data_IF_421493069882
#
_entry.id   IF_421493069882
#
_cell.length_a   1.000
_cell.length_b   1.000
_cell.length_c   1.000
_cell.angle_alpha   90.00
_cell.angle_beta   90.00
_cell.angle_gamma   90.00
#
_symmetry.space_group_name_H-M   'P 1'
#
loop_
_entity.id
_entity.type
_entity.pdbx_description
1 polymer ?
#
# COMPACT_ATOMS: atom_id res chain seq x y z
N UNK A 1 11.62 -25.75 -1.60
CA UNK A 1 11.70 -24.08 -0.98
C UNK A 1 11.38 -23.66 -2.40
N UNK A 2 9.79 -22.99 -2.13
CA UNK A 2 10.01 -21.74 -3.06
C UNK A 2 10.97 -21.00 -2.80
N UNK A 3 11.18 -20.15 -4.26
CA UNK A 3 11.88 -18.84 -4.24
C UNK A 3 11.25 -17.57 -4.00
N UNK A 4 11.06 -17.10 -2.52
CA UNK A 4 10.37 -16.47 -1.73
C UNK A 4 10.55 -15.08 -2.37
N UNK A 5 12.16 -14.76 -3.02
CA UNK A 5 12.03 -13.46 -3.83
C UNK A 5 11.19 -13.00 -5.46
N UNK A 6 11.55 -14.44 -5.74
CA UNK A 6 10.65 -14.54 -7.20
C UNK A 6 9.47 -14.72 -6.97
N UNK A 7 8.75 -15.10 -6.16
CA UNK A 7 7.07 -15.05 -5.67
C UNK A 7 7.00 -13.30 -5.47
N UNK A 8 7.36 -13.17 -4.17
CA UNK A 8 7.29 -11.25 -4.17
C UNK A 8 7.47 -10.59 -5.38
N UNK A 9 8.55 -10.69 -6.12
CA UNK A 9 8.70 -9.87 -7.48
C UNK A 9 7.49 -9.93 -8.17
N UNK A 10 6.95 -11.25 -8.33
CA UNK A 10 6.00 -11.49 -9.42
C UNK A 10 4.55 -11.27 -8.98
N UNK A 11 3.89 -10.96 -7.51
CA UNK A 11 3.10 -10.85 -7.21
C UNK A 11 2.73 -9.02 -7.04
N UNK A 12 4.12 -8.55 -7.39
CA UNK A 12 4.29 -7.05 -6.74
C UNK A 12 2.70 -5.73 -7.11
N UNK A 13 3.48 -6.09 -8.37
CA UNK A 13 2.25 -5.57 -9.35
C UNK A 13 0.72 -5.64 -9.09
N UNK A 14 0.23 -6.81 -9.12
CA UNK A 14 -1.06 -7.23 -8.73
C UNK A 14 -1.62 -7.06 -7.27
N UNK A 15 -1.32 -6.79 -6.68
CA UNK A 15 -0.43 -6.35 -4.75
C UNK A 15 -0.85 -5.01 -4.81
N UNK A 16 -0.03 -4.13 -5.23
CA UNK A 16 0.05 -2.68 -5.39
C UNK A 16 -1.44 -2.32 -5.86
N UNK A 17 -1.48 -2.85 -7.29
CA UNK A 17 -3.35 -2.43 -7.84
C UNK A 17 -4.13 -2.49 -7.09
N UNK A 18 -4.93 -4.13 -6.31
CA UNK A 18 -5.65 -4.68 -6.02
C UNK A 18 -5.66 -4.10 -4.15
N UNK A 19 -4.30 -3.94 -3.62
CA UNK A 19 -4.54 -3.56 -2.54
C UNK A 19 -4.23 -2.21 -2.06
N UNK A 20 -4.05 -1.43 -3.16
CA UNK A 20 -4.37 0.24 -3.02
C UNK A 20 -6.13 0.63 -4.03
N UNK A 21 -6.65 -0.31 -4.30
CA UNK A 21 -8.03 0.11 -4.89
C UNK A 21 -9.19 0.39 -4.35
N UNK A 22 -9.16 0.44 -3.47
CA UNK A 22 -10.42 1.11 -2.96
C UNK A 22 -9.98 2.55 -2.06
N UNK A 23 -8.59 2.70 -1.62
CA UNK A 23 -8.77 4.56 -1.98
C UNK A 23 -8.99 5.33 -2.63
N UNK A 24 -8.90 5.08 -3.89
CA UNK A 24 -9.66 5.81 -4.66
C UNK A 24 -10.93 5.48 -5.61
N UNK A 25 -12.04 4.50 -4.41
CA UNK A 25 -13.02 3.87 -5.20
C UNK A 25 -14.34 4.90 -4.47
N UNK A 26 -15.41 4.32 -5.16
CA UNK A 26 -16.86 5.09 -4.89
C UNK A 26 -16.94 5.08 -3.49
N UNK A 27 -16.48 3.67 -2.67
CA UNK A 27 -16.27 3.47 -1.20
C UNK A 27 -16.12 4.52 -0.20
N UNK A 28 -14.95 4.65 -0.50
CA UNK A 28 -13.89 5.89 -0.06
C UNK A 28 -14.75 6.79 -0.45
N UNK A 29 -15.13 7.45 -1.54
CA UNK A 29 -15.55 9.08 -2.03
C UNK A 29 -16.84 9.31 -0.77
N UNK A 30 -17.62 7.94 -0.53
CA UNK A 30 -18.72 8.24 0.22
C UNK A 30 -18.85 8.36 1.70
N UNK A 31 -17.37 7.62 1.93
CA UNK A 31 -16.60 8.03 3.17
C UNK A 31 -16.69 9.70 3.39
N UNK A 32 -15.92 10.11 2.13
CA UNK A 32 -15.61 11.88 2.57
C UNK A 32 -16.87 12.66 1.93
N UNK A 33 -18.10 12.15 1.49
CA UNK A 33 -19.76 13.25 1.78
C UNK A 33 -20.39 13.04 2.87
N UNK A 34 -19.70 11.12 3.45
CA UNK A 34 -20.68 11.02 5.03
C UNK A 34 -19.95 11.93 6.07
N UNK A 35 -18.38 11.99 5.65
CA UNK A 35 -17.43 12.16 6.91
C UNK A 35 -17.53 14.38 6.77
N UNK A 36 -17.85 14.74 5.54
CA UNK A 36 -17.47 15.93 5.21
C UNK A 36 -15.73 16.48 4.95
N UNK A 37 -15.27 15.20 5.20
CA UNK A 37 -13.56 15.33 5.01
C UNK A 37 -13.32 15.66 3.75
N UNK A 38 -12.26 15.96 3.30
CA UNK A 38 -11.75 16.26 1.63
C UNK A 38 -11.18 14.58 1.81
N UNK A 39 -10.90 14.23 0.33
CA UNK A 39 -10.27 12.71 0.07
C UNK A 39 -8.81 12.34 0.11
N UNK A 40 -8.07 13.72 0.38
CA UNK A 40 -6.74 13.77 1.28
C UNK A 40 -7.00 13.45 2.70
N UNK A 41 -7.51 14.62 3.56
CA UNK A 41 -7.54 14.15 4.59
C UNK A 41 -8.00 13.21 5.24
N UNK A 42 -9.31 12.27 4.65
CA UNK A 42 -9.88 11.47 4.76
C UNK A 42 -8.59 10.04 4.83
N UNK A 43 -7.76 10.04 3.42
CA UNK A 43 -7.21 9.04 3.14
C UNK A 43 -5.95 9.32 4.44
N UNK A 44 -5.18 9.91 4.74
CA UNK A 44 -4.21 10.31 5.95
C UNK A 44 -5.10 9.57 6.75
N UNK A 45 -5.98 9.98 7.45
CA UNK A 45 -6.52 10.22 8.68
C UNK A 45 -7.50 8.52 8.86
N UNK A 46 -7.71 7.64 8.30
CA UNK A 46 -7.90 6.43 8.05
C UNK A 46 -6.79 5.76 7.78
N UNK A 47 -6.23 6.09 6.86
CA UNK A 47 -5.02 4.83 6.11
C UNK A 47 -4.04 4.90 7.62
N UNK A 48 -3.36 6.21 8.22
CA UNK A 48 -2.52 6.37 9.29
C UNK A 48 -2.88 6.48 10.51
N UNK A 49 -4.31 6.26 10.91
CA UNK A 49 -5.24 6.59 11.96
C UNK A 49 -4.99 5.19 12.83
N UNK A 50 -4.51 4.58 12.21
CA UNK A 50 -3.71 3.13 13.10
C UNK A 50 -2.45 3.23 13.70
N UNK A 51 -1.43 4.35 13.19
CA UNK A 51 -0.83 5.00 14.47
C UNK A 51 -1.25 5.32 15.91
N UNK A 52 -2.35 5.98 15.85
CA UNK A 52 -3.06 6.77 17.11
C UNK A 52 -2.74 8.11 16.48
N UNK A 53 -3.43 9.05 17.84
CA UNK A 53 -3.75 10.31 17.65
C UNK A 53 -1.97 10.57 17.97
N UNK A 54 -1.38 11.10 16.93
CA UNK A 54 0.25 11.47 16.14
C UNK A 54 0.77 13.31 16.48
N UNK A 55 1.49 13.57 16.75
CA UNK A 55 2.12 14.67 15.44
C UNK A 55 2.18 14.50 14.08
N UNK A 56 1.76 15.25 13.32
CA UNK A 56 1.77 15.43 11.97
C UNK A 56 3.39 14.74 11.69
N UNK A 57 4.27 15.27 11.95
CA UNK A 57 5.66 14.35 11.65
C UNK A 57 5.87 12.63 11.61
N UNK A 58 4.89 12.44 12.70
CA UNK A 58 4.86 10.88 12.45
C UNK A 58 4.41 10.11 11.29
N UNK A 59 3.42 10.80 10.95
CA UNK A 59 2.74 10.73 9.62
C UNK A 59 3.46 11.07 8.49
N UNK A 60 4.19 12.07 8.83
CA UNK A 60 5.18 12.61 7.63
C UNK A 60 6.28 11.19 7.76
N UNK A 61 7.13 10.99 8.34
CA UNK A 61 7.66 10.14 8.30
C UNK A 61 7.33 8.28 8.24
N UNK A 62 6.28 8.10 8.25
CA UNK A 62 5.17 6.85 7.90
C UNK A 62 4.92 6.75 5.98
N UNK A 63 4.12 7.62 5.89
CA UNK A 63 4.01 8.14 4.78
C UNK A 63 5.11 8.72 3.76
N UNK A 64 6.14 8.48 3.64
CA UNK A 64 7.04 8.54 3.29
C UNK A 64 7.16 9.32 1.62
N UNK A 65 6.17 8.83 0.73
CA UNK A 65 6.25 9.39 -0.91
C UNK A 65 5.75 10.78 -0.85
N UNK A 66 5.11 11.38 -0.14
CA UNK A 66 4.44 12.67 -0.38
C UNK A 66 5.60 14.16 0.24
N UNK A 67 4.76 15.21 -0.18
CA UNK A 67 5.25 16.23 0.50
C UNK A 67 4.76 16.26 1.97
N UNK A 68 6.14 16.55 2.90
CA UNK A 68 5.80 16.86 4.00
C UNK A 68 4.43 18.04 4.43
N UNK A 69 4.50 18.95 3.84
CA UNK A 69 3.48 19.98 4.25
C UNK A 69 2.23 19.35 3.62
N UNK A 70 2.09 18.34 2.60
CA UNK A 70 0.94 18.36 2.47
C UNK A 70 -0.13 17.16 3.05
N UNK A 71 1.21 16.23 3.55
CA UNK A 71 0.98 15.46 4.85
C UNK A 71 0.12 16.21 6.23
N UNK A 72 1.19 17.37 6.35
CA UNK A 72 0.73 17.64 7.23
C UNK A 72 -0.36 18.50 7.31
N UNK A 73 -0.96 19.32 6.54
CA UNK A 73 -2.18 20.03 6.21
C UNK A 73 -3.25 19.19 6.06
N UNK A 74 -3.33 17.97 5.87
CA UNK A 74 -4.03 16.86 5.49
C UNK A 74 -4.53 15.77 6.51
N UNK A 75 -3.28 15.72 7.43
CA UNK A 75 -3.43 15.21 8.79
C UNK A 75 -4.28 15.83 10.14
N UNK A 76 -3.99 17.21 9.48
CA UNK A 76 -4.51 18.38 10.85
C UNK A 76 -5.62 18.63 10.25
N UNK A 77 -6.18 18.52 8.70
CA UNK A 77 -7.61 18.92 8.13
C UNK A 77 -8.22 17.77 8.49
N UNK A 78 -8.23 16.71 8.80
CA UNK A 78 -8.88 15.31 9.24
C UNK A 78 -8.77 14.89 10.79
N UNK A 79 -8.38 16.21 11.61
CA UNK A 79 -8.53 15.70 13.22
C UNK A 79 -10.17 16.09 13.66
N UNK A 80 -10.91 16.48 13.18
CA UNK A 80 -12.52 16.80 13.76
C UNK A 80 -12.76 15.03 13.60
N UNK A 81 -12.45 14.19 13.10
CA UNK A 81 -12.57 12.82 13.18
C UNK A 81 -11.63 12.11 13.94
N UNK A 82 -12.57 11.03 15.28
CA UNK A 82 -11.72 10.56 16.25
C UNK A 82 -10.64 9.39 15.54
N UNK A 83 -9.31 9.05 15.39
CA UNK A 83 -8.48 7.98 14.17
C UNK A 83 -8.97 6.80 14.50
N UNK A 84 -9.63 6.13 15.94
CA UNK A 84 -10.25 5.10 15.90
C UNK A 84 -11.13 4.94 15.05
N UNK A 85 -12.45 5.65 15.07
CA UNK A 85 -13.19 5.72 13.99
C UNK A 85 -12.75 6.37 12.60
N UNK A 86 -11.81 7.08 12.10
CA UNK A 86 -11.37 7.09 10.85
C UNK A 86 -11.10 5.59 10.50
N UNK A 87 -9.76 4.79 11.29
CA UNK A 87 -9.29 3.62 11.11
C UNK A 87 -11.01 2.80 10.91
N UNK A 88 -11.80 2.34 11.98
CA UNK A 88 -12.64 1.76 11.68
C UNK A 88 -13.64 1.72 10.35
N UNK A 89 -13.93 3.31 10.19
CA UNK A 89 -14.69 3.48 8.80
C UNK A 89 -13.93 3.01 7.39
N UNK A 90 -12.50 3.56 7.47
CA UNK A 90 -11.38 3.26 6.58
C UNK A 90 -11.69 1.69 6.05
N UNK A 91 -11.22 0.85 6.77
CA UNK A 91 -11.44 -0.14 7.00
C UNK A 91 -12.63 -0.84 6.46
N UNK A 92 -14.22 -0.44 7.23
CA UNK A 92 -15.28 -1.16 6.49
C UNK A 92 -14.94 -0.33 4.85
N UNK A 93 -15.25 0.64 4.42
CA UNK A 93 -14.60 0.64 2.89
C UNK A 93 -13.79 0.00 2.13
N UNK A 94 -12.46 -0.52 2.47
CA UNK A 94 -11.83 -1.95 2.46
C UNK A 94 -12.65 -3.49 2.01
N UNK A 95 -13.28 -3.19 3.28
CA UNK A 95 -14.34 -4.14 3.15
C UNK A 95 -15.87 -4.34 1.85
N UNK A 96 -16.25 -3.41 2.08
CA UNK A 96 -17.28 -3.05 1.09
C UNK A 96 -16.84 -3.02 -0.38
N UNK A 97 -15.12 -2.29 -1.01
CA UNK A 97 -14.84 -2.59 -1.90
C UNK A 97 -14.34 -3.86 -2.20
N UNK A 98 -13.73 -4.68 -1.52
CA UNK A 98 -14.04 -6.09 -1.17
C UNK A 98 -14.77 -6.86 -1.22
N UNK A 99 -16.15 -6.64 -1.39
CA UNK A 99 -17.10 -7.20 -1.46
C UNK A 99 -17.82 -7.44 -2.76
N UNK A 100 -18.02 -6.12 -3.17
CA UNK A 100 -18.19 -5.85 -4.43
C UNK A 100 -17.62 -6.14 -5.36
N UNK A 101 -15.85 -5.85 -5.44
CA UNK A 101 -14.72 -6.01 -6.29
C UNK A 101 -14.42 -7.61 -6.58
N UNK A 102 -14.31 -8.11 -5.49
CA UNK A 102 -13.84 -9.66 -5.41
C UNK A 102 -15.09 -10.58 -4.77
N UNK A 103 -16.06 -10.16 -5.05
CA UNK A 103 -17.50 -10.74 -4.67
C UNK A 103 -17.45 -11.76 -5.43
N UNK A 104 -17.58 -11.84 -6.97
CA UNK A 104 -17.78 -12.57 -7.76
C UNK A 104 -16.53 -13.82 -8.38
N UNK A 105 -15.54 -13.46 -7.69
CA UNK A 105 -14.16 -14.20 -8.44
C UNK A 105 -13.78 -15.73 -7.69
N UNK A 106 -14.25 -16.03 -8.01
CA UNK A 106 -14.01 -17.78 -7.40
C UNK A 106 -12.73 -18.28 -6.46
N UNK A 107 -11.96 -17.51 -6.81
CA UNK A 107 -10.97 -17.33 -6.01
C UNK A 107 -10.71 -16.71 -4.53
N UNK A 108 -11.45 -15.94 -4.48
CA UNK A 108 -11.17 -14.45 -3.24
C UNK A 108 -10.70 -15.93 -2.27
N UNK A 109 -11.40 -17.17 -1.83
CA UNK A 109 -11.38 -17.01 -0.74
C UNK A 109 -9.90 -17.70 -0.68
N UNK A 110 -9.46 -19.32 -1.87
CA UNK A 110 -8.42 -19.36 -1.61
C UNK A 110 -7.24 -18.32 -1.58
N UNK A 111 -7.17 -17.33 -1.88
CA UNK A 111 -6.07 -16.10 -2.63
C UNK A 111 -5.95 -15.71 -0.80
N UNK A 112 -7.62 -15.49 -0.14
CA UNK A 112 -6.87 -14.69 1.10
C UNK A 112 -6.20 -15.92 2.07
N UNK A 113 -6.25 -17.36 1.92
CA UNK A 113 -5.73 -18.42 2.36
C UNK A 113 -4.46 -18.35 2.38
N UNK A 114 -3.85 -17.93 1.17
CA UNK A 114 -2.75 -18.20 1.12
C UNK A 114 -2.05 -16.67 1.38
N UNK A 115 -2.08 -15.83 1.37
CA UNK A 115 -1.97 -14.17 1.97
C UNK A 115 -1.99 -13.88 3.17
N UNK A 116 -3.02 -14.71 4.20
CA UNK A 116 -3.20 -14.55 5.46
C UNK A 116 -1.79 -15.02 6.12
N UNK A 117 -0.87 -16.61 5.82
CA UNK A 117 -0.06 -16.86 6.34
C UNK A 117 1.23 -15.42 6.03
N UNK A 118 1.25 -14.99 4.70
CA UNK A 118 2.56 -14.52 4.66
C UNK A 118 2.10 -13.40 5.46
N UNK A 119 1.38 -12.56 5.84
CA UNK A 119 1.24 -11.17 6.30
C UNK A 119 1.38 -11.66 7.83
N UNK A 120 1.19 -12.86 8.54
CA UNK A 120 1.59 -13.24 9.73
C UNK A 120 3.13 -13.71 10.21
N UNK A 121 3.59 -14.00 8.86
CA UNK A 121 4.69 -14.27 8.86
C UNK A 121 5.58 -12.42 8.76
N UNK A 122 5.20 -11.60 8.22
CA UNK A 122 6.05 -10.57 7.59
C UNK A 122 6.29 -9.65 9.03
N UNK A 123 7.70 -9.64 9.04
CA UNK A 123 8.21 -8.37 10.09
C UNK A 123 7.59 -7.35 9.85
N UNK A 124 7.24 -6.44 10.85
CA UNK A 124 6.89 -4.83 11.10
C UNK A 124 8.04 -3.88 10.71
N UNK A 125 8.99 -4.27 11.04
CA UNK A 125 10.15 -3.58 10.82
C UNK A 125 10.44 -2.64 9.89
N UNK A 126 10.32 -1.34 9.98
CA UNK A 126 10.22 -0.42 8.69
C UNK A 126 8.68 -0.17 7.94
N UNK A 127 7.83 -0.85 8.63
CA UNK A 127 6.49 -0.55 7.73
C UNK A 127 5.04 -0.42 9.62
N UNK A 128 5.15 0.32 9.73
CA UNK A 128 4.53 1.21 11.46
C UNK A 128 3.11 1.20 10.56
N UNK A 129 2.65 1.57 9.39
CA UNK A 129 1.75 1.21 9.09
C UNK A 129 0.52 0.12 8.83
N UNK A 130 1.87 -0.81 8.23
CA UNK A 130 1.03 -2.23 8.09
C UNK A 130 0.88 -3.09 9.39
N UNK A 131 1.93 -2.30 10.66
CA UNK A 131 2.13 -3.30 11.55
C UNK A 131 0.57 -2.77 12.35
N UNK A 132 0.01 -1.13 12.26
CA UNK A 132 -0.93 -0.70 12.98
C UNK A 132 -2.24 -1.72 12.29
N UNK A 133 -2.18 -1.85 10.96
CA UNK A 133 -3.53 -2.57 9.96
C UNK A 133 -3.41 -4.18 10.64
N UNK A 134 -2.23 -4.51 10.66
CA UNK A 134 -1.95 -6.06 10.89
C UNK A 134 -3.33 -6.30 12.46
N UNK A 135 -3.52 -4.93 13.36
CA UNK A 135 -3.58 -5.26 14.90
C UNK A 135 -5.60 -5.63 14.62
N UNK A 136 -5.60 -5.08 13.61
CA UNK A 136 -7.26 -5.10 12.78
C UNK A 136 -7.86 -6.30 12.75
N UNK A 137 -9.13 -6.77 13.52
CA UNK A 137 -9.65 -7.74 13.07
C UNK A 137 -9.57 -8.02 11.31
N UNK A 138 -9.60 -9.32 10.77
CA UNK A 138 -10.10 -10.11 9.43
C UNK A 138 -11.31 -10.23 10.09
N UNK A 139 -11.79 -9.29 8.51
CA UNK A 139 -14.03 -9.96 8.22
C UNK A 139 -13.97 -11.34 8.20
N UNK A 140 -15.49 -12.26 8.06
CA UNK A 140 -15.12 -13.26 8.24
C UNK A 140 -15.56 -13.86 6.75
N UNK A 141 -16.04 -12.89 5.88
CA UNK A 141 -16.13 -12.80 4.56
C UNK A 141 -15.19 -13.06 3.58
N UNK A 142 -14.86 -14.06 2.89
CA UNK A 142 -13.91 -13.80 1.79
C UNK A 142 -13.14 -12.70 1.21
N UNK A 143 -14.23 -12.23 0.37
CA UNK A 143 -14.15 -11.37 -0.32
C UNK A 143 -13.61 -9.87 0.23
N UNK A 144 -13.92 -9.32 1.48
CA UNK A 144 -13.72 -8.41 2.49
C UNK A 144 -12.43 -9.20 2.66
N UNK A 145 -11.74 -10.03 3.47
CA UNK A 145 -10.81 -10.66 4.08
C UNK A 145 -9.77 -10.24 3.04
N UNK A 146 -10.17 -10.84 1.97
CA UNK A 146 -9.19 -10.75 0.76
C UNK A 146 -8.77 -9.48 0.24
N UNK A 147 -9.64 -8.43 0.53
CA UNK A 147 -9.40 -7.12 0.04
C UNK A 147 -8.44 -6.41 1.75
N UNK A 148 -8.58 -7.11 2.99
CA UNK A 148 -7.91 -6.56 3.98
C UNK A 148 -6.48 -7.21 3.75
N UNK A 149 -6.13 -8.10 3.35
CA UNK A 149 -5.04 -8.93 3.32
C UNK A 149 -3.89 -8.14 1.93
N UNK A 150 -4.80 -8.44 0.81
CA UNK A 150 -4.42 -7.54 -0.06
C UNK A 150 -3.54 -6.22 0.33
N UNK A 151 -4.40 -5.07 1.04
CA UNK A 151 -3.81 -4.06 1.40
C UNK A 151 -2.94 -4.17 2.43
N UNK A 152 -2.78 -4.94 3.46
CA UNK A 152 -2.21 -5.42 4.42
C UNK A 152 -0.40 -5.50 3.26
N UNK A 153 -0.16 -7.02 2.66
CA UNK A 153 0.70 -6.70 2.21
C UNK A 153 1.42 -5.66 1.06
N UNK A 154 -0.19 -4.64 0.37
CA UNK A 154 0.56 -3.47 -0.23
C UNK A 154 0.86 -2.36 1.02
N UNK A 155 0.60 -2.36 2.20
CA UNK A 155 1.50 -1.56 3.12
C UNK A 155 2.53 -1.74 3.75
N UNK A 156 2.42 -3.37 3.51
CA UNK A 156 4.42 -3.97 4.42
C UNK A 156 4.85 -3.14 3.02
N UNK A 157 4.97 -4.06 2.07
CA UNK A 157 5.65 -3.52 0.97
C UNK A 157 6.39 -2.01 0.26
N UNK A 158 5.34 -0.98 1.27
CA UNK A 158 5.34 0.02 0.84
C UNK A 158 6.38 1.50 1.98
N UNK A 159 6.20 0.27 3.32
CA UNK A 159 7.38 0.67 4.31
C UNK A 159 8.53 -0.03 4.32
N UNK A 160 8.75 -0.81 3.44
CA UNK A 160 10.27 -1.77 3.40
C UNK A 160 10.50 -0.59 1.91
N UNK A 161 9.52 -0.29 1.20
CA UNK A 161 10.29 0.24 0.05
C UNK A 161 10.53 1.59 -0.08
N UNK A 162 9.93 2.52 0.96
CA UNK A 162 10.34 3.66 1.74
C UNK A 162 11.85 3.24 2.61
N UNK A 163 11.98 2.48 3.08
CA UNK A 163 13.31 2.09 3.62
C UNK A 163 14.61 1.70 2.46
N UNK A 164 14.45 0.76 1.37
CA UNK A 164 15.21 0.71 0.61
C UNK A 164 15.49 1.98 -0.65
N UNK A 165 14.59 2.78 -0.62
CA UNK A 165 14.42 4.26 -1.54
C UNK A 165 15.69 5.38 -0.33
N UNK A 166 15.60 5.41 0.81
CA UNK A 166 16.40 5.97 1.70
C UNK A 166 17.87 5.50 2.21
N UNK A 167 17.95 3.76 2.00
CA UNK A 167 19.13 3.05 1.89
C UNK A 167 20.02 3.70 0.77
N UNK A 168 19.67 3.74 -0.12
CA UNK A 168 20.11 3.77 -1.30
C UNK A 168 20.39 5.03 -1.97
N UNK A 169 20.14 6.24 -1.04
CA UNK A 169 20.74 7.58 -1.24
C UNK A 169 19.13 8.01 -2.48
N UNK A 170 18.61 7.61 -2.44
CA UNK A 170 17.18 8.51 -3.73
C UNK A 170 16.60 9.31 -2.61
N UNK A 171 16.19 10.08 -2.86
CA UNK A 171 14.79 11.08 -2.39
C UNK A 171 13.71 10.21 -2.76
N UNK A 172 12.52 10.09 -1.79
CA UNK A 172 11.02 9.79 -2.45
C UNK A 172 10.64 10.77 -3.61
N UNK A 173 10.84 11.91 -4.25
CA UNK A 173 10.51 12.28 -5.32
C UNK A 173 11.42 11.78 -6.30
N UNK A 174 12.47 11.80 -6.33
CA UNK A 174 13.89 10.88 -7.16
C UNK A 174 13.30 9.69 -7.62
N UNK A 175 12.97 8.93 -6.63
CA UNK A 175 12.64 7.87 -6.66
C UNK A 175 11.09 7.86 -7.33
N UNK A 176 9.80 8.34 -7.02
CA UNK A 176 8.68 8.81 -8.25
C UNK A 176 8.97 9.24 -8.95
N UNK A 177 9.72 9.74 -9.45
CA UNK A 177 9.63 10.27 -10.97
C UNK A 177 10.58 9.17 -11.88
N UNK A 178 11.41 8.80 -11.49
CA UNK A 178 12.40 7.99 -12.44
C UNK A 178 11.53 6.30 -12.49
N UNK A 179 10.27 6.16 -12.45
CA UNK A 179 9.53 4.95 -12.06
C UNK A 179 8.03 5.25 -13.28
N UNK A 180 8.15 4.34 -13.91
CA UNK A 180 6.88 3.92 -14.56
C UNK A 180 6.04 3.16 -13.71
N UNK A 181 5.56 3.73 -13.56
CA UNK A 181 3.91 3.46 -12.36
C UNK A 181 3.05 2.28 -13.16
N UNK A 182 3.15 0.91 -12.57
CA UNK A 182 2.11 0.21 -13.30
C UNK A 182 0.86 -0.65 -12.01
N UNK A 183 1.44 -0.54 -10.79
CA UNK A 183 0.98 -1.01 -10.24
C UNK A 183 0.10 -0.08 -9.36
N UNK A 184 -0.15 1.31 -9.59
CA UNK A 184 -1.13 2.38 -8.75
C UNK A 184 -2.49 1.79 -8.71
N UNK A 185 -3.13 2.56 -8.58
CA UNK A 185 -5.00 2.73 -8.32
C UNK A 185 -4.95 3.62 -9.69
N UNK A 186 -4.01 4.57 -10.31
CA UNK A 186 -4.62 5.12 -11.55
C UNK A 186 -3.89 4.51 -12.89
N UNK A 187 -3.38 2.85 -12.62
CA UNK A 187 -2.70 2.26 -13.80
C UNK A 187 -1.37 2.65 -14.11
N UNK A 188 -1.40 2.71 -15.67
CA UNK A 188 0.41 2.92 -16.39
C UNK A 188 0.57 4.21 -16.37
N UNK A 189 1.56 4.80 -15.39
CA UNK A 189 1.35 6.15 -15.39
C UNK A 189 3.04 6.44 -15.04
N UNK A 190 3.18 8.10 -15.74
CA UNK A 190 4.60 8.47 -15.57
C UNK A 190 4.74 8.93 -14.11
N UNK A 191 6.31 8.90 -13.97
CA UNK A 191 7.02 9.49 -12.65
C UNK A 191 6.08 10.85 -12.87
N UNK A 192 6.14 11.70 -13.30
CA UNK A 192 5.31 13.87 -13.41
C UNK A 192 4.15 13.57 -13.01
N UNK A 193 3.45 12.36 -13.61
CA UNK A 193 2.05 12.21 -13.40
C UNK A 193 1.43 11.65 -11.68
N UNK A 194 2.48 10.67 -11.20
CA UNK A 194 2.16 10.22 -10.18
C UNK A 194 2.82 11.90 -9.15
N UNK A 195 3.67 12.19 -9.52
CA UNK A 195 3.85 13.18 -8.64
C UNK A 195 3.22 14.61 -8.03
N UNK A 196 2.66 14.59 -9.68
CA UNK A 196 1.55 15.67 -9.43
C UNK A 196 0.16 15.03 -8.35
N UNK A 197 0.20 14.58 -8.71
CA UNK A 197 -1.14 13.38 -8.39
C UNK A 197 -0.94 13.70 -6.46
N UNK A 198 0.17 13.28 -6.01
CA UNK A 198 0.71 13.38 -4.85
C UNK A 198 1.23 14.91 -4.24
N UNK A 199 0.80 15.69 -5.06
CA UNK A 199 0.97 17.16 -5.26
C UNK A 199 2.28 17.61 -4.75
N UNK A 200 3.71 16.91 -5.24
CA UNK A 200 4.96 17.51 -5.18
C UNK A 200 4.89 18.74 -5.73
N UNK A 201 5.38 19.88 -5.15
CA UNK A 201 6.06 20.89 -5.94
C UNK A 201 6.66 21.35 -7.25
N UNK A 202 6.58 22.18 -7.77
CA UNK A 202 7.11 21.91 -9.55
C UNK A 202 7.94 23.34 -9.19
N UNK A 203 8.70 23.07 -10.17
CA UNK A 203 9.62 22.68 -10.98
C UNK A 203 9.95 20.80 -10.57
N UNK A 204 9.93 20.00 -10.83
CA UNK A 204 10.24 18.57 -10.70
C UNK A 204 11.65 18.37 -11.20
N UNK A 205 13.04 18.27 -10.24
CA UNK A 205 14.09 18.11 -10.77
C UNK A 205 14.54 16.86 -12.42
N UNK A 206 14.73 17.26 -12.83
CA UNK A 206 15.26 15.62 -13.77
C UNK A 206 16.60 15.11 -13.32
N UNK A 207 16.29 13.76 -12.41
CA UNK A 207 17.06 13.18 -12.31
C UNK A 207 18.30 12.61 -12.62
N UNK A 208 19.65 12.84 -12.66
CA UNK A 208 20.76 12.36 -13.56
C UNK A 208 20.78 10.80 -13.51
N UNK A 209 21.21 10.23 -15.07
CA UNK A 209 21.50 8.89 -15.25
C UNK A 209 21.61 7.93 -14.56
N UNK A 210 22.68 8.48 -13.43
CA UNK A 210 23.68 7.34 -12.37
C UNK A 210 22.00 7.37 -11.16
N UNK A 211 21.55 8.12 -11.49
CA UNK A 211 20.18 8.05 -10.21
C UNK A 211 18.88 7.00 -10.69
N UNK A 212 18.85 6.13 -11.99
CA UNK A 212 18.57 5.42 -12.73
C UNK A 212 19.11 3.93 -12.14
N UNK A 213 20.33 3.71 -11.73
CA UNK A 213 20.55 2.63 -11.59
C UNK A 213 20.94 2.59 -10.48
N UNK A 214 20.48 3.83 -9.42
CA UNK A 214 19.84 3.59 -7.61
C UNK A 214 18.51 3.47 -7.36
N UNK A 215 17.34 3.24 -8.07
CA UNK A 215 16.64 3.61 -8.39
C UNK A 215 15.73 1.71 -8.38
N UNK A 216 16.49 1.47 -9.74
CA UNK A 216 16.94 -0.27 -9.85
C UNK A 216 17.08 -0.80 -9.18
N UNK A 217 17.87 -0.68 -8.24
CA UNK A 217 18.79 -0.85 -6.70
C UNK A 217 17.57 -1.19 -5.81
N UNK A 218 16.97 -0.02 -5.44
CA UNK A 218 15.87 0.24 -4.80
C UNK A 218 14.74 -0.62 -4.72
N UNK A 219 14.07 -1.35 -5.87
CA UNK A 219 13.45 -2.15 -6.68
C UNK A 219 13.73 -3.23 -5.82
N UNK A 220 14.83 -3.73 -6.49
CA UNK A 220 15.69 -5.15 -5.74
C UNK A 220 15.66 -5.33 -4.59
N UNK A 221 16.58 -4.27 -3.90
CA UNK A 221 16.35 -4.26 -2.02
C UNK A 221 14.84 -4.69 -1.80
N UNK A 222 13.86 -3.36 -2.14
CA UNK A 222 12.63 -4.21 -2.13
C UNK A 222 11.95 -5.33 -1.80
N UNK A 223 12.34 -5.94 -3.23
CA UNK A 223 11.70 -7.38 -3.65
C UNK A 223 12.58 -8.08 -2.12
N UNK A 224 14.26 -8.23 -1.84
CA UNK A 224 14.94 -8.52 -1.48
C UNK A 224 14.13 -8.31 0.46
N UNK A 225 14.20 -7.48 0.80
CA UNK A 225 12.92 -7.12 2.41
C UNK A 225 11.84 -7.83 2.34
N UNK A 226 11.21 -7.81 1.16
CA UNK A 226 9.89 -8.57 1.21
C UNK A 226 10.08 -10.09 1.06
N UNK A 227 10.93 -10.57 0.84
CA UNK A 227 11.60 -12.41 0.04
C UNK A 227 10.88 -13.11 1.44
N UNK A 228 11.42 -12.83 2.77
CA UNK A 228 10.82 -13.37 4.07
C UNK A 228 9.64 -13.60 4.53
N UNK A 229 8.28 -12.42 3.92
CA UNK A 229 7.49 -12.97 4.16
C UNK A 229 6.71 -13.75 3.53
N UNK A 230 7.12 -14.21 2.02
CA UNK A 230 6.58 -15.27 1.47
C UNK A 230 7.47 -16.41 1.53
N UNK A 231 8.10 -16.83 2.60
CA UNK A 231 9.24 -17.74 2.52
C UNK A 231 8.49 -19.04 3.27
N UNK A 232 6.94 -18.98 3.97
CA UNK A 232 5.82 -19.80 4.60
C UNK A 232 5.31 -20.52 3.58
N UNK A 233 5.47 -20.29 2.22
CA UNK A 233 4.57 -20.46 1.23
C UNK A 233 5.47 -21.67 0.50
N UNK A 234 5.05 -22.97 0.25
CA UNK A 234 5.74 -24.19 -0.62
C UNK A 234 5.61 -23.62 -1.84
N UNK A 235 6.05 -24.45 -2.80
CA UNK A 235 6.27 -24.17 -4.25
C UNK A 235 5.06 -23.97 -4.80
N UNK A 236 4.50 -24.91 -4.51
CA UNK A 236 2.89 -25.30 -5.11
C UNK A 236 2.09 -23.89 -4.36
N UNK A 237 1.97 -23.69 -3.27
CA UNK A 237 1.44 -22.52 -2.73
C UNK A 237 1.99 -21.13 -3.71
N UNK A 238 3.09 -21.17 -3.37
CA UNK A 238 3.69 -19.53 -4.31
C UNK A 238 3.13 -19.66 -5.95
N UNK A 239 3.20 -20.96 -6.75
CA UNK A 239 2.67 -20.74 -8.20
C UNK A 239 0.73 -20.31 -8.12
N UNK A 240 0.36 -21.05 -7.24
CA UNK A 240 -1.31 -20.60 -6.72
C UNK A 240 -1.55 -18.99 -6.67
N UNK A 241 -0.88 -18.68 -5.66
CA UNK A 241 -0.60 -17.47 -5.40
C UNK A 241 -0.21 -16.17 -6.60
N UNK A 242 0.73 -16.57 -7.48
CA UNK A 242 1.34 -16.02 -8.57
C UNK A 242 -0.11 -15.66 -9.60
N UNK A 243 -0.71 -17.04 -10.03
CA UNK A 243 -1.88 -17.36 -10.84
C UNK A 243 -3.04 -16.41 -9.91
N UNK A 244 -3.52 -16.99 -9.29
CA UNK A 244 -4.44 -15.70 -8.53
C UNK A 244 -4.61 -14.54 -8.40
N UNK A 245 -3.62 -14.70 -8.10
CA UNK A 245 -3.09 -12.24 -8.11
C UNK A 245 -3.52 -12.17 -9.31
N UNK A 246 -2.83 -12.91 -10.48
CA UNK A 246 -3.41 -12.53 -11.84
C UNK A 246 -4.58 -12.43 -12.12
N UNK A 247 -5.16 -13.18 -11.52
CA UNK A 247 -6.61 -13.44 -12.24
C UNK A 247 -7.25 -12.66 -11.61
N UNK A 248 -7.27 -12.15 -10.34
CA UNK A 248 -8.23 -11.63 -9.80
C UNK A 248 -7.78 -9.65 -9.79
N UNK A 249 -6.58 -9.41 -10.66
CA UNK A 249 -6.34 -7.93 -10.98
C UNK A 249 -7.29 -7.60 -12.42
#
# INVERSE_FOLDING_TARGET
>A
MADALATAAAVKGGIGLLGGGFMISREAKALCESTGLGARALYFRGRCGVLGEVDADVIVAAAVFFPAEHVRENWEAGRGLPVDKAVELYAGACHDWGRRRLGGFDGAARLAELLEPVVDNADVLGAPIFAGWRSLPLPGDAPARLAQLLHLVRELRGGLHAVAVLATGLTPLEATLLAAHDGTPLGLSSGETVARFFEWPEPYPTPGPERVALRAEAEELTDRLMAPAFSVLDERESAELVELVGRAG
#
